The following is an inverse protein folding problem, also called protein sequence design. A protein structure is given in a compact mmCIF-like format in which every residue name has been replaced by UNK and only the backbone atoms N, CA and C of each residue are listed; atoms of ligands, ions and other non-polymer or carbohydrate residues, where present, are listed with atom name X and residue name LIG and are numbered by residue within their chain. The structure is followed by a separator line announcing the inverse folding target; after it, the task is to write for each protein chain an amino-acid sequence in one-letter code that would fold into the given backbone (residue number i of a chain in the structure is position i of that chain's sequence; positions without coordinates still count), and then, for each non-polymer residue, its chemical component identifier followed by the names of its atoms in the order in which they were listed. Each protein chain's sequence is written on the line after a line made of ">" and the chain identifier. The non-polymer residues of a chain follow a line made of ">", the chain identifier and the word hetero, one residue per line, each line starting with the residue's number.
data_IF_085193487039
#
_entry.id   IF_085193487039
#
_cell.length_a   1.000
_cell.length_b   1.000
_cell.length_c   1.000
_cell.angle_alpha   90.00
_cell.angle_beta   90.00
_cell.angle_gamma   90.00
#
_symmetry.space_group_name_H-M   'P 1'
#
loop_
_entity.id
_entity.type
_entity.pdbx_description
1 polymer ?
#
# COMPACT_ATOMS: atom_id res chain seq x y z
N UNK A 1 6.32 12.33 21.22
CA UNK A 1 7.27 12.23 20.04
C UNK A 1 6.72 11.50 19.04
N UNK A 2 7.21 11.71 17.72
CA UNK A 2 6.76 11.30 16.64
C UNK A 2 7.31 10.30 16.78
N UNK A 3 7.31 8.66 16.26
CA UNK A 3 8.45 7.80 15.90
C UNK A 3 8.87 7.54 14.17
N UNK A 4 9.94 7.62 14.02
CA UNK A 4 10.16 7.69 12.31
C UNK A 4 10.97 6.29 11.86
N UNK A 5 10.32 6.40 10.81
CA UNK A 5 10.71 5.06 9.98
C UNK A 5 12.28 4.63 9.00
N UNK A 6 13.40 3.91 9.29
CA UNK A 6 14.27 3.79 8.61
C UNK A 6 13.80 3.00 7.06
N UNK A 7 13.70 3.32 5.83
CA UNK A 7 13.45 2.66 5.23
C UNK A 7 14.59 1.50 4.30
N UNK A 8 14.70 0.15 4.12
CA UNK A 8 15.44 -0.44 3.44
C UNK A 8 16.20 0.55 2.39
N UNK A 9 16.02 1.13 1.67
CA UNK A 9 16.51 2.42 1.09
C UNK A 9 17.27 3.63 1.80
N UNK A 10 17.18 3.52 2.94
CA UNK A 10 17.84 4.60 3.90
C UNK A 10 17.37 5.79 4.11
N UNK A 11 15.96 6.10 3.57
CA UNK A 11 15.01 7.29 3.40
C UNK A 11 14.19 6.72 5.03
N UNK A 12 14.16 8.32 5.19
CA UNK A 12 13.05 8.04 6.65
C UNK A 12 11.96 9.02 6.19
N UNK A 13 10.63 8.08 6.67
CA UNK A 13 9.30 8.40 6.74
C UNK A 13 8.26 8.05 8.58
N UNK A 14 7.71 9.06 8.31
CA UNK A 14 6.85 9.03 10.13
C UNK A 14 6.44 7.73 9.92
N UNK A 15 5.93 7.32 11.13
CA UNK A 15 5.39 6.15 11.07
C UNK A 15 3.97 6.25 10.79
N UNK A 16 3.84 5.33 9.83
CA UNK A 16 1.84 4.78 9.94
C UNK A 16 1.44 3.73 10.25
N UNK A 17 0.24 4.07 11.63
CA UNK A 17 -0.40 2.80 12.20
C UNK A 17 -1.36 2.18 10.96
N UNK A 18 -1.78 2.51 9.77
CA UNK A 18 -2.42 1.87 8.43
C UNK A 18 -1.30 1.16 7.84
N UNK A 19 -0.11 1.31 7.42
CA UNK A 19 0.95 0.36 7.04
C UNK A 19 1.47 -0.72 7.94
N UNK A 20 1.04 -0.58 9.34
CA UNK A 20 1.23 -2.23 10.38
C UNK A 20 -0.05 -2.92 9.67
N UNK A 21 -1.68 -2.41 9.59
CA UNK A 21 -2.67 -2.87 9.40
C UNK A 21 -2.78 -3.49 8.26
N UNK A 22 -2.33 -2.57 7.29
CA UNK A 22 -2.68 -3.45 5.69
C UNK A 22 -1.15 -4.56 5.69
N UNK A 23 -0.04 -4.41 6.35
CA UNK A 23 0.97 -5.71 6.24
C UNK A 23 -0.24 -6.62 7.12
N UNK A 24 -0.82 -6.87 8.47
CA UNK A 24 -1.58 -8.03 8.76
C UNK A 24 -2.59 -7.96 7.83
N UNK A 25 -3.52 -7.36 7.76
CA UNK A 25 -4.43 -7.41 6.53
C UNK A 25 -4.05 -8.83 5.31
N UNK A 26 -2.83 -7.99 4.55
CA UNK A 26 -2.58 -9.30 3.16
C UNK A 26 -1.60 -10.32 3.79
N UNK A 27 -0.95 -10.78 5.37
CA UNK A 27 -0.67 -11.60 5.89
C UNK A 27 -2.02 -12.74 6.09
N UNK A 28 -3.08 -12.58 6.06
CA UNK A 28 -4.06 -13.31 6.50
C UNK A 28 -4.60 -14.04 4.73
N UNK A 29 -3.93 -13.60 3.90
CA UNK A 29 -4.09 -14.32 2.90
C UNK A 29 -5.49 -14.51 1.77
N UNK A 30 -6.81 -14.23 2.91
CA UNK A 30 -8.01 -13.99 2.49
C UNK A 30 -8.50 -13.06 3.18
N UNK A 31 -9.13 -11.91 2.49
CA UNK A 31 -9.59 -10.87 3.03
C UNK A 31 -11.35 -11.69 3.88
N UNK A 32 -11.42 -11.54 4.70
CA UNK A 32 -12.60 -12.13 6.22
C UNK A 32 -12.42 -10.59 6.79
N UNK A 33 -13.86 -10.54 7.36
CA UNK A 33 -14.37 -9.54 8.16
C UNK A 33 -13.07 -9.79 9.39
N UNK A 34 -13.22 -11.15 10.02
CA UNK A 34 -12.76 -11.58 11.08
C UNK A 34 -11.27 -11.47 10.99
N UNK A 35 -10.78 -11.80 10.13
CA UNK A 35 -9.15 -11.54 9.87
C UNK A 35 -8.86 -9.46 9.54
N UNK A 36 -10.13 -8.49 9.49
CA UNK A 36 -9.71 -7.69 9.41
C UNK A 36 -9.63 -7.04 11.07
N UNK A 37 -11.01 -7.27 11.43
CA UNK A 37 -10.53 -7.26 13.34
C UNK A 37 -9.49 -7.64 14.14
N UNK A 38 -8.86 -8.72 13.81
CA UNK A 38 -7.55 -9.33 14.32
C UNK A 38 -6.90 -8.14 13.95
N UNK A 39 -6.78 -8.01 12.98
CA UNK A 39 -4.80 -7.18 11.73
C UNK A 39 -5.11 -5.51 13.00
N UNK A 40 -6.36 -5.28 13.18
CA UNK A 40 -6.58 -3.88 13.91
C UNK A 40 -5.99 -4.09 15.09
N UNK A 41 -6.08 -5.15 15.99
CA UNK A 41 -6.12 -5.29 17.20
C UNK A 41 -4.33 -5.53 16.96
N UNK A 42 -4.09 -6.32 16.90
CA UNK A 42 -2.44 -6.45 16.34
C UNK A 42 -1.87 -5.76 16.29
N UNK A 43 -2.34 -4.72 15.04
CA UNK A 43 -1.76 -3.48 14.84
C UNK A 43 -1.40 -2.83 15.89
N UNK A 44 -2.66 -2.48 16.82
CA UNK A 44 -2.78 -1.76 17.94
C UNK A 44 -1.93 -2.08 19.08
N UNK A 45 -1.40 -3.22 19.07
CA UNK A 45 -0.78 -3.94 20.52
C UNK A 45 1.21 -3.64 19.79
N UNK A 46 1.27 -3.78 18.60
CA UNK A 46 2.42 -3.81 18.35
C UNK A 46 2.83 -2.27 18.43
N UNK A 47 1.84 -1.23 17.68
CA UNK A 47 2.07 0.52 17.90
C UNK A 47 2.16 0.62 19.48
N UNK A 48 1.19 0.20 20.43
CA UNK A 48 1.94 -0.25 22.02
C UNK A 48 3.49 -0.48 22.00
N UNK A 49 3.74 -1.69 21.52
CA UNK A 49 4.83 -1.58 22.12
C UNK A 49 6.02 -1.00 21.25
N UNK A 50 5.68 -0.33 19.97
CA UNK A 50 7.02 0.31 19.45
C UNK A 50 6.60 1.62 20.17
N UNK A 51 5.98 2.52 20.47
CA UNK A 51 6.13 3.40 21.61
C UNK A 51 6.59 3.27 22.60
N UNK A 52 6.65 2.28 23.58
CA UNK A 52 7.00 2.16 24.43
C UNK A 52 8.00 1.77 25.16
N UNK A 53 8.90 1.15 23.69
CA UNK A 53 10.76 0.74 23.20
C UNK A 53 11.34 1.95 23.90
N UNK A 54 11.87 1.94 25.00
CA UNK A 54 12.47 2.96 25.89
C UNK A 54 13.58 3.31 24.51
N UNK A 55 13.12 4.67 24.22
CA UNK A 55 14.02 5.59 24.12
C UNK A 55 14.38 5.68 22.83
N UNK A 56 14.08 5.28 21.80
CA UNK A 56 14.55 5.27 19.92
C UNK A 56 13.45 5.87 19.34
N UNK A 57 13.52 7.36 19.26
CA UNK A 57 12.92 8.00 17.90
C UNK A 57 12.68 7.14 16.87
N UNK A 58 13.58 6.48 16.45
CA UNK A 58 14.01 5.67 15.09
C UNK A 58 14.04 4.46 15.22
N UNK A 59 13.02 3.77 14.06
CA UNK A 59 13.22 2.35 14.16
C UNK A 59 13.17 2.19 12.87
N UNK A 60 14.08 0.88 12.43
CA UNK A 60 14.10 0.11 11.00
C UNK A 60 12.79 0.11 10.80
N UNK A 61 12.51 -0.14 8.79
CA UNK A 61 11.19 -1.01 8.49
C UNK A 61 11.39 -2.37 8.60
N UNK A 62 12.77 -3.17 8.70
CA UNK A 62 13.07 -4.26 9.07
C UNK A 62 12.69 -4.91 10.27
N UNK A 63 12.97 -4.12 11.52
CA UNK A 63 12.55 -4.78 13.06
C UNK A 63 11.24 -4.22 13.35
N UNK A 64 10.46 -3.43 12.42
CA UNK A 64 8.67 -3.40 12.41
C UNK A 64 8.14 -4.76 12.25
N UNK A 65 8.90 -5.21 10.94
CA UNK A 65 8.81 -6.15 10.37
C UNK A 65 8.79 -7.89 11.16
N UNK A 66 10.34 -7.94 11.90
CA UNK A 66 10.25 -8.57 12.51
C UNK A 66 9.67 -8.79 13.92
N UNK A 67 8.79 -7.80 14.58
CA UNK A 67 8.01 -7.24 15.66
C UNK A 67 6.52 -8.36 15.07
N UNK A 68 6.51 -7.36 13.72
CA UNK A 68 4.71 -8.44 13.35
C UNK A 68 4.81 -9.91 13.36
N UNK A 69 6.34 -10.22 12.58
CA UNK A 69 5.97 -11.71 12.47
C UNK A 69 6.00 -12.42 14.13
N UNK A 70 6.73 -11.66 14.59
CA UNK A 70 6.67 -12.10 16.30
C UNK A 70 5.50 -12.32 16.67
N UNK A 71 4.55 -11.48 17.26
CA UNK A 71 3.55 -11.08 17.61
C UNK A 71 2.39 -11.74 16.39
N UNK A 72 2.47 -12.31 15.29
CA UNK A 72 1.80 -13.19 14.38
C UNK A 72 2.01 -15.14 14.70
N UNK A 73 2.91 -15.76 14.99
CA UNK A 73 3.41 -16.55 15.77
C UNK A 73 3.35 -16.35 16.99
N UNK A 74 3.19 -15.77 18.22
CA UNK A 74 2.87 -15.67 19.48
C UNK A 74 1.14 -15.92 19.70
N UNK A 75 0.72 -15.31 18.73
CA UNK A 75 -1.05 -15.51 18.63
C UNK A 75 -1.39 -16.84 17.37
N UNK A 76 -0.94 -17.15 17.48
CA UNK A 76 -1.12 -18.15 16.71
C UNK A 76 -0.93 -18.50 15.31
N UNK A 77 -0.85 -17.40 14.57
CA UNK A 77 -0.83 -16.92 13.38
C UNK A 77 0.21 -17.52 12.18
N UNK A 78 0.66 -18.73 12.60
CA UNK A 78 2.47 -19.16 12.02
C UNK A 78 2.48 -18.75 10.22
N UNK A 79 1.40 -19.52 10.13
CA UNK A 79 1.49 -19.58 8.55
C UNK A 79 1.10 -17.77 7.86
N UNK A 80 0.51 -16.67 8.30
CA UNK A 80 0.71 -15.48 8.35
C UNK A 80 1.52 -15.27 8.21
N UNK A 81 2.58 -15.43 9.23
CA UNK A 81 4.06 -14.94 9.24
C UNK A 81 5.18 -15.49 8.31
N UNK A 82 4.75 -16.44 8.01
CA UNK A 82 5.89 -17.68 7.13
C UNK A 82 5.46 -16.49 5.47
N UNK A 83 4.01 -16.47 5.14
CA UNK A 83 3.44 -15.58 3.97
C UNK A 83 4.37 -14.64 4.25
N UNK A 84 4.10 -13.69 5.20
CA UNK A 84 5.22 -11.98 5.37
C UNK A 84 6.34 -12.87 5.02
N UNK A 85 7.11 -13.62 5.37
CA UNK A 85 8.54 -13.83 4.72
C UNK A 85 9.13 -14.38 3.76
N UNK A 86 7.75 -15.10 2.77
CA UNK A 86 7.95 -15.48 1.19
C UNK A 86 7.58 -14.48 0.74
N UNK A 87 6.65 -14.10 1.17
CA UNK A 87 6.29 -12.39 0.24
C UNK A 87 7.38 -11.45 0.30
N UNK A 88 7.87 -11.15 1.47
CA UNK A 88 8.98 -10.14 1.25
C UNK A 88 10.63 -10.74 0.41
N UNK A 89 11.01 -12.23 0.75
CA UNK A 89 11.84 -12.98 0.29
C UNK A 89 11.19 -12.60 -1.34
N UNK A 90 10.64 -12.81 -2.10
CA UNK A 90 10.02 -12.53 -3.41
C UNK A 90 10.05 -11.50 -3.97
N UNK A 91 9.68 -10.67 -3.18
CA UNK A 91 9.72 -9.14 -3.85
C UNK A 91 10.98 -8.55 -3.61
N UNK A 92 12.13 -9.15 -2.50
CA UNK A 92 13.46 -8.67 -2.39
C UNK A 92 14.29 -9.39 -4.16
N UNK A 93 13.83 -10.38 -3.84
CA UNK A 93 14.70 -11.27 -5.50
C UNK A 93 14.31 -10.76 -6.89
N UNK A 94 13.43 -10.62 -7.06
CA UNK A 94 12.66 -9.64 -8.09
C UNK A 94 13.03 -8.59 -8.01
N UNK A 95 13.26 -7.88 -7.59
CA UNK A 95 14.09 -6.31 -7.33
C UNK A 95 15.27 -6.61 -7.73
N UNK A 96 16.28 -7.36 -7.13
CA UNK A 96 17.88 -7.86 -7.78
C UNK A 96 17.65 -8.28 -8.95
N UNK A 97 17.06 -9.17 -9.54
CA UNK A 97 17.07 -9.30 -11.10
C UNK A 97 16.36 -8.77 -11.82
N UNK A 98 15.67 -7.40 -11.98
CA UNK A 98 14.77 -6.63 -12.68
C UNK A 98 16.66 -5.27 -13.03
N UNK A 99 17.08 -5.06 -13.92
CA UNK A 99 17.99 -4.49 -14.42
C UNK A 99 17.26 -3.15 -15.64
N UNK A 100 17.04 -2.25 -15.06
CA UNK A 100 17.03 -0.74 -15.72
C UNK A 100 18.00 -0.43 -17.06
N UNK A 101 17.77 -0.56 -18.01
CA UNK A 101 18.56 0.30 -19.52
C UNK A 101 18.12 0.93 -19.98
N UNK A 102 19.18 2.07 -20.32
CA UNK A 102 18.97 3.11 -21.27
C UNK A 102 18.70 2.58 -22.81
N UNK A 103 17.37 2.74 -23.83
CA UNK A 103 17.29 2.08 -24.72
C UNK A 103 17.07 3.38 -25.37
N UNK A 104 17.99 3.68 -26.47
CA UNK A 104 18.00 4.78 -27.60
C UNK A 104 17.28 4.10 -28.81
N UNK A 105 15.87 4.34 -28.66
CA UNK A 105 14.75 3.22 -29.77
C UNK A 105 15.38 3.44 -31.22
N UNK A 106 15.89 5.13 -31.49
CA UNK A 106 16.66 4.83 -32.68
C UNK A 106 17.75 3.98 -33.26
N UNK A 107 18.08 2.89 -32.45
CA UNK A 107 19.04 2.01 -33.12
C UNK A 107 18.48 0.57 -33.16
N UNK A 108 17.49 0.45 -33.08
CA UNK A 108 16.50 -0.80 -32.78
C UNK A 108 16.74 -2.07 -34.43
N UNK A 109 17.20 -1.27 -35.56
CA UNK A 109 17.18 -2.05 -37.14
C UNK A 109 18.88 -2.26 -36.78
N UNK A 110 19.21 -2.66 -36.45
CA UNK A 110 20.60 -3.20 -36.02
C UNK A 110 20.73 -4.58 -35.47
N UNK A 111 20.26 -5.66 -35.65
CA UNK A 111 20.41 -7.26 -34.95
C UNK A 111 21.82 -7.08 -34.07
N UNK A 112 21.13 -7.14 -32.63
CA UNK A 112 21.86 -7.50 -31.39
C UNK A 112 23.70 -7.38 -31.52
N UNK A 113 24.09 -6.48 -30.27
CA UNK A 113 23.82 -7.09 -28.95
C UNK A 113 23.29 -6.44 -27.60
N UNK A 114 22.32 -7.45 -27.75
CA UNK A 114 21.51 -6.81 -26.33
C UNK A 114 22.00 -7.41 -24.89
N UNK A 115 23.23 -7.44 -25.09
CA UNK A 115 24.37 -7.98 -23.63
C UNK A 115 25.17 -6.99 -23.78
N UNK A 116 25.53 -5.59 -24.66
CA UNK A 116 26.30 -4.45 -24.58
C UNK A 116 25.40 -3.41 -24.29
N UNK A 117 24.16 -2.99 -23.74
CA UNK A 117 23.90 -2.25 -22.84
C UNK A 117 24.52 -2.13 -22.15
N UNK A 118 25.33 -0.84 -21.82
CA UNK A 118 26.25 -0.72 -20.88
C UNK A 118 25.06 -0.99 -19.42
N UNK A 119 25.07 -1.07 -18.34
CA UNK A 119 24.01 -0.81 -17.28
C UNK A 119 24.11 0.44 -16.90
N UNK A 120 23.70 1.04 -16.24
CA UNK A 120 23.20 2.62 -16.18
C UNK A 120 24.54 2.20 -15.09
N UNK A 121 25.62 1.85 -14.53
CA UNK A 121 26.46 1.52 -14.01
C UNK A 121 26.30 0.66 -12.46
N UNK A 122 26.51 0.81 -11.85
CA UNK A 122 25.82 0.06 -10.68
C UNK A 122 24.03 0.67 -10.05
N UNK A 123 24.10 1.62 -10.66
CA UNK A 123 22.65 2.42 -10.44
C UNK A 123 21.82 1.77 -11.42
N UNK A 124 21.92 1.10 -12.35
CA UNK A 124 20.99 0.12 -13.33
C UNK A 124 19.46 -0.86 -12.44
N UNK A 125 20.44 -1.17 -11.24
CA UNK A 125 18.89 -2.56 -10.54
C UNK A 125 17.76 -1.35 -10.48
N UNK A 126 16.87 -2.14 -10.41
CA UNK A 126 15.48 -1.97 -10.02
C UNK A 126 15.37 -0.71 -8.56
N UNK A 127 15.36 0.72 -8.73
CA UNK A 127 15.09 1.07 -7.63
C UNK A 127 13.66 2.45 -7.74
N UNK A 128 12.94 1.67 -7.08
CA UNK A 128 11.08 2.43 -6.93
C UNK A 128 11.61 4.03 -6.54
N UNK A 129 12.64 4.36 -5.67
CA UNK A 129 12.78 5.74 -4.86
C UNK A 129 12.82 6.80 -5.98
N UNK A 130 13.62 6.76 -7.30
CA UNK A 130 13.70 7.04 -9.00
C UNK A 130 12.84 7.41 -9.57
N UNK A 131 11.73 6.81 -9.46
CA UNK A 131 10.41 6.97 -9.97
C UNK A 131 9.69 7.82 -9.24
N UNK A 132 9.67 7.90 -7.48
CA UNK A 132 9.06 8.53 -6.88
C UNK A 132 9.78 10.14 -6.96
N UNK A 133 11.33 10.76 -7.10
CA UNK A 133 11.53 11.02 -7.27
C UNK A 133 11.43 12.37 -8.46
N UNK A 134 11.66 11.05 -9.55
CA UNK A 134 10.74 12.09 -11.17
C UNK A 134 9.64 12.12 -11.25
N UNK A 135 9.06 11.77 -10.40
CA UNK A 135 7.40 11.90 -10.69
C UNK A 135 6.95 13.12 -9.68
N UNK A 136 7.33 13.63 -8.49
CA UNK A 136 7.74 14.74 -7.85
C UNK A 136 7.95 15.76 -8.15
N UNK A 137 9.55 15.86 -9.11
CA UNK A 137 10.17 16.66 -9.27
C UNK A 137 9.83 17.10 -10.88
N UNK A 138 9.39 16.19 -12.06
CA UNK A 138 9.17 16.55 -13.50
C UNK A 138 8.11 16.71 -13.51
N UNK A 139 6.99 16.10 -12.52
CA UNK A 139 5.28 16.08 -12.90
C UNK A 139 4.79 17.00 -11.76
N UNK A 140 5.34 17.57 -11.12
CA UNK A 140 4.71 18.16 -9.33
C UNK A 140 3.10 17.49 -8.75
N UNK A 141 3.62 16.07 -8.79
CA UNK A 141 2.45 15.01 -7.76
C UNK A 141 3.21 15.45 -6.59
N UNK A 142 1.84 15.41 -5.48
CA UNK A 142 1.87 15.39 -4.14
C UNK A 142 2.70 13.88 -3.95
N UNK A 143 3.34 13.94 -2.83
CA UNK A 143 4.40 12.81 -2.36
C UNK A 143 3.36 11.41 -2.27
N UNK A 144 2.50 11.87 -1.80
CA UNK A 144 1.77 10.44 -1.78
C UNK A 144 1.11 9.72 -2.98
N UNK A 145 0.60 10.47 -4.01
CA UNK A 145 -0.26 10.03 -5.12
C UNK A 145 1.68 9.90 -6.16
N UNK A 146 2.39 9.89 -5.95
CA UNK A 146 3.67 9.59 -6.45
C UNK A 146 4.32 8.23 -5.60
N UNK A 147 4.48 8.01 -4.53
CA UNK A 147 4.41 6.63 -3.79
C UNK A 147 3.38 5.71 -4.56
N UNK A 148 2.18 6.34 -4.76
CA UNK A 148 0.89 4.98 -5.01
C UNK A 148 1.58 4.83 -6.47
N UNK A 149 1.33 5.85 -7.02
CA UNK A 149 2.03 5.37 -8.75
C UNK A 149 2.95 4.28 -8.97
N UNK A 150 4.05 4.75 -8.03
CA UNK A 150 5.58 4.33 -8.06
C UNK A 150 5.20 3.08 -7.21
N UNK A 151 3.93 2.38 -6.72
CA UNK A 151 3.81 1.18 -6.61
C UNK A 151 3.40 0.20 -7.00
N UNK A 152 2.15 0.87 -8.01
CA UNK A 152 1.71 0.21 -8.83
C UNK A 152 2.56 -0.24 -10.10
N UNK A 153 3.32 1.17 -10.40
CA UNK A 153 4.25 0.74 -11.49
C UNK A 153 5.40 -0.30 -11.13
N UNK A 154 5.85 -0.34 -10.19
CA UNK A 154 6.74 -1.47 -9.40
C UNK A 154 5.94 -3.21 -9.69
N UNK A 155 4.39 -3.15 -8.94
CA UNK A 155 4.05 -4.03 -8.57
C UNK A 155 4.14 -4.64 -10.34
N UNK A 156 3.19 -4.07 -11.50
CA UNK A 156 3.50 -4.05 -12.73
C UNK A 156 4.37 -5.00 -13.20
N UNK A 157 5.69 -4.32 -12.92
CA UNK A 157 7.19 -4.76 -13.71
C UNK A 157 7.70 -5.79 -13.02
N UNK A 158 7.21 -6.14 -11.57
CA UNK A 158 7.61 -7.16 -11.02
C UNK A 158 6.80 -8.64 -11.40
N UNK A 159 5.71 -8.34 -11.48
CA UNK A 159 4.31 -9.30 -12.11
C UNK A 159 4.69 -9.46 -13.42
N UNK A 160 5.38 -8.73 -14.08
CA UNK A 160 5.77 -8.98 -15.92
C UNK A 160 6.75 -9.99 -15.73
N UNK A 161 7.89 -10.07 -14.68
CA UNK A 161 8.87 -11.35 -15.09
C UNK A 161 10.23 -10.95 -15.53
N UNK A 162 9.82 -9.37 -16.30
CA UNK A 162 10.74 -8.81 -16.92
C UNK A 162 12.10 -8.84 -16.24
N UNK A 163 13.43 -9.47 -16.76
CA UNK A 163 14.44 -8.96 -16.21
C UNK A 163 15.15 -7.86 -16.47
N UNK A 164 14.88 -7.01 -18.10
CA UNK A 164 15.61 -6.02 -18.08
C UNK A 164 14.63 -4.54 -18.64
N UNK A 165 14.05 -3.74 -18.25
CA UNK A 165 13.42 -3.01 -17.95
C UNK A 165 13.74 -1.61 -18.82
N UNK A 166 13.58 -1.28 -20.09
CA UNK A 166 13.73 -0.02 -20.86
C UNK A 166 13.62 1.29 -19.99
N UNK A 167 13.94 2.52 -19.51
CA UNK A 167 13.53 3.72 -18.87
C UNK A 167 12.51 4.10 -19.98
N UNK A 168 12.14 4.18 -21.30
CA UNK A 168 10.87 4.58 -21.80
C UNK A 168 10.20 3.77 -21.71
N UNK A 169 9.81 2.57 -21.16
CA UNK A 169 8.47 1.80 -20.87
C UNK A 169 7.98 2.18 -19.50
N UNK A 170 9.02 2.11 -18.65
CA UNK A 170 9.02 2.89 -16.96
C UNK A 170 8.65 3.98 -16.97
N UNK A 171 8.74 5.02 -17.79
CA UNK A 171 7.86 6.22 -17.99
C UNK A 171 6.99 6.14 -18.66
N UNK A 172 6.77 5.64 -19.58
CA UNK A 172 5.54 5.40 -20.07
C UNK A 172 4.54 5.19 -18.47
N UNK A 173 4.74 3.77 -18.28
CA UNK A 173 3.85 2.92 -17.57
C UNK A 173 3.34 4.51 -16.11
N UNK A 174 4.60 4.75 -15.62
CA UNK A 174 4.35 5.86 -14.85
C UNK A 174 3.48 7.02 -14.93
N UNK A 175 3.29 7.11 -16.33
CA UNK A 175 2.44 8.28 -16.64
C UNK A 175 1.08 7.87 -16.86
N UNK A 176 1.55 6.39 -17.25
CA UNK A 176 -0.48 5.90 -17.16
C UNK A 176 -1.16 5.88 -16.11
N UNK A 177 -0.21 5.55 -15.33
CA UNK A 177 -0.56 5.32 -14.18
C UNK A 177 -0.96 6.25 -13.40
N UNK A 178 -0.13 7.68 -13.17
CA UNK A 178 -0.99 8.67 -12.92
C UNK A 178 -1.88 9.00 -13.31
N UNK A 179 -2.31 9.11 -14.85
CA UNK A 179 -3.20 9.42 -14.99
C UNK A 179 -4.59 8.47 -14.82
N UNK A 180 -4.46 7.66 -14.55
CA UNK A 180 -5.41 6.94 -13.89
C UNK A 180 -5.74 7.35 -12.40
N UNK A 181 -4.80 7.74 -11.86
CA UNK A 181 -5.15 7.54 -10.19
C UNK A 181 -5.82 9.18 -10.52
N UNK A 182 -5.36 10.15 -11.19
CA UNK A 182 -5.69 11.69 -11.11
C UNK A 182 -7.12 11.37 -11.62
N UNK A 183 -7.34 11.14 -12.60
CA UNK A 183 -8.77 10.44 -13.12
C UNK A 183 -10.04 10.25 -12.08
N UNK A 184 -9.23 9.24 -11.75
CA UNK A 184 -10.34 8.59 -10.18
C UNK A 184 -10.69 9.80 -9.37
N UNK A 185 -9.41 10.34 -8.31
CA UNK A 185 -9.59 11.56 -7.74
C UNK A 185 -10.64 12.78 -8.50
N UNK A 186 -10.18 13.00 -9.65
CA UNK A 186 -11.66 14.12 -10.24
C UNK A 186 -12.97 13.41 -9.93
N UNK A 187 -12.99 12.29 -10.42
CA UNK A 187 -14.24 11.75 -9.89
C UNK A 187 -15.11 11.44 -9.16
N UNK A 188 -14.36 11.18 -7.71
CA UNK A 188 -14.68 11.06 -6.37
C UNK A 188 -14.94 13.08 -5.74
N UNK A 189 -14.51 13.24 -6.67
CA UNK A 189 -15.09 15.00 -6.18
C UNK A 189 -16.25 15.75 -7.32
N UNK A 190 -16.59 15.24 -7.97
CA UNK A 190 -17.54 15.33 -9.18
C UNK A 190 -18.86 14.58 -8.89
N UNK A 191 -18.54 13.50 -7.71
CA UNK A 191 -19.93 12.41 -7.58
C UNK A 191 -20.59 13.27 -6.31
N UNK A 192 -22.07 14.12 -6.93
CA UNK A 192 -22.64 14.65 -5.66
C UNK A 192 -22.43 13.79 -4.74
N UNK A 193 -22.72 14.32 -3.28
CA UNK A 193 -22.98 14.03 -2.04
C UNK A 193 -24.29 13.58 -2.47
N UNK A 194 -25.04 12.27 -2.37
CA UNK A 194 -26.33 11.62 -2.17
C UNK A 194 -26.18 12.17 -0.41
N UNK A 195 -27.16 13.84 -0.27
CA UNK A 195 -27.60 14.46 0.71
C UNK A 195 -28.50 13.26 1.17
N UNK A 196 -27.89 12.74 2.26
CA UNK A 196 -28.89 12.40 3.55
C UNK A 196 -30.06 13.32 3.48
N UNK A 197 -30.90 13.48 3.21
CA UNK A 197 -31.94 14.63 3.26
C UNK A 197 -32.88 14.02 4.18
N UNK A 198 -32.72 13.51 5.22
CA UNK A 198 -34.05 13.77 6.39
C UNK A 198 -35.33 14.19 6.02
N UNK A 199 -36.11 13.47 5.25
CA UNK A 199 -37.13 13.53 5.06
C UNK A 199 -38.27 13.22 6.17
N UNK A 200 -37.99 14.42 7.25
CA UNK A 200 -39.67 14.40 8.54
C UNK A 200 -40.95 14.80 7.31
N UNK A 201 -41.51 13.57 7.40
CA UNK A 201 -42.79 14.00 7.30
C UNK A 201 -43.59 13.36 8.20
N UNK A 202 -44.13 14.65 8.85
CA UNK A 202 -45.05 14.63 10.30
C UNK A 202 -46.27 14.88 9.07
N UNK A 203 -46.85 13.27 9.31
CA UNK A 203 -48.28 12.88 8.55
C UNK A 203 -48.60 11.91 8.47
N UNK A 204 -48.99 10.60 9.73
CA UNK A 204 -49.93 10.08 10.13
C UNK A 204 -49.84 9.64 11.18
N UNK A 205 -50.75 10.69 12.45
CA UNK A 205 -50.81 9.81 13.41
C UNK A 205 -52.39 9.95 13.12
N UNK A 206 -53.28 9.05 13.12
CA UNK A 206 -54.64 9.09 13.65
C UNK A 206 -54.78 7.29 13.43
N UNK A 207 -55.54 6.49 14.57
CA UNK A 207 -55.73 5.28 14.55
C UNK A 207 -54.67 4.06 14.97
N UNK A 208 -54.34 4.20 15.89
CA UNK A 208 -53.81 2.62 16.52
C UNK A 208 -53.99 3.36 18.00
N UNK A 209 -54.63 3.80 18.44
CA UNK A 209 -55.04 4.20 19.88
C UNK A 209 -56.09 4.01 20.22
N UNK A 210 -56.84 3.16 20.97
CA UNK A 210 -58.19 3.03 21.83
C UNK A 210 -57.77 2.22 22.57
N UNK A 211 -58.10 2.16 24.10
CA UNK A 211 -57.60 1.24 25.08
C UNK A 211 -59.15 0.18 25.42
N UNK A 212 -58.57 -0.97 26.26
CA UNK A 212 -59.42 -1.48 26.89
C UNK A 212 -58.63 -1.52 28.08
N UNK A 213 -58.83 -1.35 29.57
CA UNK A 213 -58.85 -1.49 30.51
C UNK A 213 -59.81 -2.99 30.66
N UNK A 214 -59.39 -3.69 31.34
CA UNK A 214 -60.00 -4.80 32.07
C UNK A 214 -59.20 -5.93 32.83
N UNK A 215 -58.53 -5.99 33.94
CA UNK A 215 -59.01 -7.15 35.15
C UNK A 215 -58.57 -8.53 34.79
N UNK A 216 -57.58 -8.95 35.79
CA UNK A 216 -57.56 -10.17 36.31
C UNK A 216 -58.81 -10.83 37.08
N UNK A 217 -59.02 -12.33 37.16
CA UNK A 217 -58.23 -13.22 37.78
C UNK A 217 -58.44 -14.81 37.05
N UNK A 218 -57.77 -15.36 36.92
CA UNK A 218 -58.00 -17.14 38.01
C UNK A 218 -56.71 -17.72 37.51
#
# INVERSE_FOLDING_TARGET
>A
MQLRVIKADATEEEYFHTKVIATFVNAFAAPDENNTSIAQQLAEAVTFYLYNKNGSSKITSSEILSIIKAALVSTGFSNAAEFLTEHQLRRNLARMRVKVIKTDMKNLSASIPLLQTDPLGPDGYWNKSKIIYDLINEHNLDPASARTVAALVEEKILDSGFRLVPTGFIKFLALWQAQAILSAARQLRTSPKTDSDSVYNTDMDIRLRQPQNGLCPV
#
